data_IF_500655291200
#
_entry.id   IF_500655291200
#
_cell.length_a   1.000
_cell.length_b   1.000
_cell.length_c   1.000
_cell.angle_alpha   90.00
_cell.angle_beta   90.00
_cell.angle_gamma   90.00
#
_symmetry.space_group_name_H-M   'P 1'
#
loop_
_entity.id
_entity.type
_entity.pdbx_description
1 polymer ?
#
# COMPACT_ATOMS: atom_id res chain seq x y z
N UNK A 1 -37.86 -26.93 -58.57
CA UNK A 1 -38.04 -27.51 -57.36
C UNK A 1 -36.38 -26.83 -56.77
N UNK A 2 -35.90 -25.64 -57.49
CA UNK A 2 -34.51 -25.24 -56.34
C UNK A 2 -35.22 -24.93 -55.45
N UNK A 3 -36.33 -24.01 -55.21
CA UNK A 3 -36.63 -22.81 -54.32
C UNK A 3 -36.67 -23.63 -52.62
N UNK A 4 -37.51 -24.77 -52.93
CA UNK A 4 -37.77 -26.01 -51.41
C UNK A 4 -36.34 -26.65 -50.81
N UNK A 5 -34.82 -26.10 -51.48
CA UNK A 5 -33.28 -26.87 -51.17
C UNK A 5 -33.14 -25.56 -50.52
N UNK A 6 -33.45 -24.18 -51.10
CA UNK A 6 -32.72 -22.63 -50.53
C UNK A 6 -33.35 -22.23 -48.92
N UNK A 7 -34.78 -22.72 -49.18
CA UNK A 7 -35.67 -22.69 -47.72
C UNK A 7 -34.85 -23.33 -46.39
N UNK A 8 -34.52 -24.98 -46.77
CA UNK A 8 -34.13 -25.47 -46.22
C UNK A 8 -32.64 -25.18 -45.24
N UNK A 9 -31.77 -24.84 -46.46
CA UNK A 9 -30.52 -24.48 -45.75
C UNK A 9 -30.45 -23.38 -45.23
N UNK A 10 -31.70 -22.59 -45.53
CA UNK A 10 -31.42 -21.45 -44.65
C UNK A 10 -32.32 -21.20 -43.32
N UNK A 11 -32.88 -22.61 -43.38
CA UNK A 11 -33.94 -22.60 -41.90
C UNK A 11 -32.65 -23.78 -40.91
N UNK A 12 -31.49 -24.76 -41.92
CA UNK A 12 -30.61 -25.26 -41.27
C UNK A 12 -29.89 -24.42 -40.53
N UNK A 13 -29.02 -23.24 -41.19
CA UNK A 13 -28.04 -22.23 -40.87
C UNK A 13 -28.44 -21.40 -39.73
N UNK A 14 -29.87 -21.41 -39.66
CA UNK A 14 -30.79 -20.36 -38.43
C UNK A 14 -30.43 -21.52 -37.47
N UNK A 15 -30.59 -22.76 -37.46
CA UNK A 15 -30.47 -23.65 -36.44
C UNK A 15 -29.63 -23.59 -35.85
N UNK A 16 -28.30 -23.81 -36.43
CA UNK A 16 -27.19 -24.08 -36.49
C UNK A 16 -26.48 -22.25 -35.53
N UNK A 17 -26.63 -21.34 -35.37
CA UNK A 17 -26.93 -20.18 -35.62
C UNK A 17 -27.00 -20.09 -33.59
N UNK A 18 -28.37 -20.59 -33.79
CA UNK A 18 -29.20 -20.44 -32.48
C UNK A 18 -28.55 -21.57 -31.61
N UNK A 19 -28.44 -22.57 -31.90
CA UNK A 19 -27.13 -23.63 -31.31
C UNK A 19 -25.93 -23.20 -30.59
N UNK A 20 -25.21 -22.75 -31.68
CA UNK A 20 -23.85 -22.11 -31.39
C UNK A 20 -24.36 -20.63 -30.42
N UNK A 21 -25.23 -20.11 -30.41
CA UNK A 21 -25.68 -18.75 -29.65
C UNK A 21 -25.79 -19.52 -28.33
N UNK A 22 -26.68 -20.64 -27.97
CA UNK A 22 -26.98 -21.18 -26.58
C UNK A 22 -25.64 -21.78 -25.83
N UNK A 23 -24.45 -22.34 -26.76
CA UNK A 23 -23.65 -22.65 -26.30
C UNK A 23 -22.88 -22.04 -25.79
N UNK A 24 -22.29 -21.04 -26.88
CA UNK A 24 -21.60 -19.88 -26.07
C UNK A 24 -21.86 -19.17 -24.63
N UNK A 25 -23.48 -19.19 -24.71
CA UNK A 25 -23.86 -18.56 -23.29
C UNK A 25 -24.12 -19.10 -22.40
N UNK A 26 -23.98 -20.71 -22.48
CA UNK A 26 -23.93 -21.26 -21.57
C UNK A 26 -22.64 -21.61 -20.93
N UNK A 27 -21.38 -21.39 -21.73
CA UNK A 27 -20.01 -21.34 -21.70
C UNK A 27 -19.48 -20.24 -20.71
N UNK A 28 -19.93 -18.98 -21.54
CA UNK A 28 -19.94 -17.99 -20.72
C UNK A 28 -20.95 -17.83 -18.99
N UNK A 29 -22.03 -18.24 -19.18
CA UNK A 29 -22.29 -18.48 -17.90
C UNK A 29 -21.67 -19.14 -16.61
N UNK A 30 -21.47 -20.43 -17.43
CA UNK A 30 -20.10 -21.67 -16.67
C UNK A 30 -19.08 -20.84 -15.94
N UNK A 31 -18.57 -19.91 -17.20
CA UNK A 31 -17.05 -19.35 -16.80
C UNK A 31 -17.29 -18.02 -15.53
N UNK A 32 -18.15 -17.80 -16.11
CA UNK A 32 -18.59 -16.44 -15.17
C UNK A 32 -18.78 -17.04 -13.85
N UNK A 33 -19.44 -18.33 -13.44
CA UNK A 33 -20.00 -19.09 -12.09
C UNK A 33 -18.93 -19.43 -11.51
N UNK A 34 -18.12 -19.85 -12.30
CA UNK A 34 -16.52 -20.58 -11.44
C UNK A 34 -15.56 -19.21 -11.27
N UNK A 35 -15.42 -18.39 -11.49
CA UNK A 35 -15.40 -17.00 -11.37
C UNK A 35 -15.75 -16.51 -9.85
N UNK A 36 -16.83 -16.35 -9.96
CA UNK A 36 -17.95 -16.06 -8.34
C UNK A 36 -17.39 -17.38 -7.53
N UNK A 37 -17.73 -18.05 -7.76
CA UNK A 37 -16.98 -19.31 -6.77
C UNK A 37 -15.71 -19.33 -6.28
N UNK A 38 -14.78 -18.43 -7.23
CA UNK A 38 -13.82 -18.56 -6.92
C UNK A 38 -13.33 -17.27 -5.88
N UNK A 39 -14.20 -16.12 -6.28
CA UNK A 39 -13.98 -14.83 -5.73
C UNK A 39 -14.72 -15.06 -4.06
N UNK A 40 -15.46 -15.61 -4.25
CA UNK A 40 -16.46 -16.17 -2.59
C UNK A 40 -15.47 -17.08 -2.21
N UNK A 41 -15.01 -18.06 -2.33
CA UNK A 41 -13.59 -18.78 -1.95
C UNK A 41 -12.38 -17.77 -1.58
N UNK A 42 -12.15 -17.39 -2.29
CA UNK A 42 -10.86 -16.91 -2.04
C UNK A 42 -11.01 -15.47 -1.14
N UNK A 43 -12.23 -14.70 -0.62
CA UNK A 43 -12.92 -13.60 -0.02
C UNK A 43 -13.09 -14.23 1.45
N UNK A 44 -14.19 -15.52 1.86
CA UNK A 44 -14.32 -16.17 2.69
C UNK A 44 -13.51 -17.02 3.05
N UNK A 45 -12.71 -17.70 2.94
CA UNK A 45 -12.39 -18.99 3.26
C UNK A 45 -10.66 -17.98 4.00
N UNK A 46 -9.63 -17.51 3.91
CA UNK A 46 -8.55 -16.99 4.27
C UNK A 46 -9.01 -16.13 5.63
N UNK A 47 -9.82 -15.08 5.77
CA UNK A 47 -10.00 -15.22 7.23
C UNK A 47 -10.52 -16.25 8.20
N UNK A 48 -11.52 -17.36 8.01
CA UNK A 48 -12.26 -18.36 8.36
C UNK A 48 -10.68 -19.10 9.05
N UNK A 49 -9.52 -19.58 8.19
CA UNK A 49 -8.77 -20.78 8.48
C UNK A 49 -7.36 -19.95 8.97
N UNK A 50 -7.59 -18.40 9.22
CA UNK A 50 -6.40 -17.67 9.51
C UNK A 50 -5.89 -18.18 10.91
N UNK A 51 -4.78 -18.84 10.70
CA UNK A 51 -3.54 -18.97 11.97
C UNK A 51 -3.47 -17.62 12.46
N UNK A 52 -4.34 -17.46 13.53
CA UNK A 52 -3.84 -16.96 14.60
C UNK A 52 -2.15 -17.53 15.54
N UNK A 53 -0.89 -16.94 14.42
CA UNK A 53 0.15 -17.22 15.11
C UNK A 53 -0.18 -16.07 16.53
N UNK A 54 0.08 -17.02 17.30
CA UNK A 54 0.67 -16.06 18.68
C UNK A 54 1.84 -15.56 18.84
N UNK A 55 1.80 -14.14 18.63
CA UNK A 55 3.59 -14.27 18.99
C UNK A 55 3.67 -14.36 19.87
N UNK A 56 4.18 -14.94 20.43
CA UNK A 56 4.77 -15.22 22.00
C UNK A 56 6.14 -14.15 22.22
N UNK A 57 5.83 -13.34 21.82
CA UNK A 57 7.00 -12.28 21.84
C UNK A 57 6.18 -11.47 23.26
N UNK A 58 6.87 -11.88 24.41
CA UNK A 58 6.94 -11.01 25.89
C UNK A 58 7.80 -10.21 25.22
N UNK A 59 6.83 -8.96 24.78
CA UNK A 59 7.73 -7.41 25.40
C UNK A 59 8.32 -7.10 26.82
N UNK A 60 9.64 -7.23 26.65
CA UNK A 60 10.72 -7.51 27.67
C UNK A 60 10.19 -5.69 27.71
N UNK A 61 9.50 -5.57 29.08
CA UNK A 61 9.35 -4.24 28.96
C UNK A 61 10.69 -3.80 30.33
N UNK A 62 11.63 -2.84 29.67
CA UNK A 62 12.63 -2.03 29.75
C UNK A 62 12.26 -0.61 30.60
N UNK A 63 12.27 -0.77 31.76
CA UNK A 63 11.87 0.38 32.81
C UNK A 63 13.37 1.60 32.75
N UNK A 64 14.25 1.25 32.33
CA UNK A 64 15.35 2.34 32.12
C UNK A 64 16.00 2.21 30.37
N UNK A 65 14.80 3.38 30.64
CA UNK A 65 15.10 3.75 28.73
C UNK A 65 15.70 5.66 29.05
N UNK A 66 16.41 5.95 28.20
CA UNK A 66 17.19 7.15 27.91
C UNK A 66 15.89 8.04 26.65
N UNK A 67 14.96 6.98 25.76
CA UNK A 67 14.72 7.32 24.95
C UNK A 67 12.96 8.52 25.75
N UNK A 68 12.89 9.88 24.80
CA UNK A 68 11.92 10.38 25.06
C UNK A 68 10.84 10.60 24.17
N UNK A 69 10.21 10.52 24.57
CA UNK A 69 8.33 10.77 23.80
C UNK A 69 7.42 11.79 23.65
N UNK A 70 7.48 12.17 22.59
CA UNK A 70 6.26 13.68 22.14
C UNK A 70 4.86 12.64 21.45
N UNK A 71 3.87 13.48 22.46
CA UNK A 71 2.54 12.66 21.80
C UNK A 71 2.05 14.04 20.60
N UNK A 72 1.43 13.20 19.58
CA UNK A 72 1.09 14.53 18.66
C UNK A 72 -0.25 14.30 18.28
N UNK A 73 -1.18 15.24 19.15
CA UNK A 73 -2.54 14.84 19.03
C UNK A 73 -3.26 16.01 17.63
N UNK A 74 -2.90 16.99 17.01
CA UNK A 74 -3.45 17.79 15.93
C UNK A 74 -2.82 17.23 14.72
N UNK A 75 -3.45 17.38 13.63
CA UNK A 75 -3.09 16.82 12.72
C UNK A 75 -1.93 17.93 11.78
N UNK A 76 -2.07 19.29 12.31
CA UNK A 76 -1.00 19.85 11.21
C UNK A 76 0.30 20.11 12.33
N UNK A 77 0.03 19.44 13.19
CA UNK A 77 1.76 19.44 14.03
C UNK A 77 2.06 17.87 13.60
N UNK A 78 1.35 17.16 13.50
CA UNK A 78 1.35 15.72 12.43
C UNK A 78 2.12 15.84 11.07
N UNK A 79 1.64 16.68 10.71
CA UNK A 79 2.19 16.95 8.98
C UNK A 79 3.86 17.50 9.24
N UNK A 80 3.54 18.98 10.34
CA UNK A 80 5.04 19.21 10.09
C UNK A 80 5.87 18.41 11.40
N UNK A 81 5.54 17.58 11.95
CA UNK A 81 6.50 16.64 12.76
C UNK A 81 6.97 15.93 11.07
N UNK A 82 6.31 14.98 10.52
CA UNK A 82 7.31 14.60 9.51
C UNK A 82 8.18 15.37 8.93
N UNK A 83 7.69 16.18 7.93
CA UNK A 83 8.27 17.38 7.32
C UNK A 83 9.85 17.52 7.64
N UNK A 84 9.71 17.60 9.25
CA UNK A 84 10.88 18.47 9.95
C UNK A 84 12.12 16.93 9.87
N UNK A 85 11.03 16.05 10.40
CA UNK A 85 11.97 14.85 10.67
C UNK A 85 12.60 14.35 9.14
N UNK A 86 11.71 13.73 8.21
CA UNK A 86 12.67 13.83 6.74
C UNK A 86 13.98 14.93 6.49
N UNK A 87 13.41 16.47 6.74
CA UNK A 87 13.98 17.43 6.80
C UNK A 87 15.29 17.24 7.59
N UNK A 88 15.38 16.61 8.44
CA UNK A 88 16.59 16.56 9.80
C UNK A 88 17.64 15.28 8.91
N UNK A 89 16.83 14.35 8.09
CA UNK A 89 17.43 12.98 7.53
C UNK A 89 18.67 13.34 7.39
N UNK A 90 19.79 12.38 7.66
CA UNK A 90 20.90 12.17 7.16
C UNK A 90 21.76 11.31 6.20
N UNK A 91 21.03 10.05 6.69
CA UNK A 91 21.49 8.75 6.07
C UNK A 91 20.35 8.12 5.27
N UNK A 92 19.11 7.76 6.27
CA UNK A 92 18.45 6.93 5.77
C UNK A 92 16.77 7.58 6.36
N UNK A 93 15.95 7.10 5.48
CA UNK A 93 14.38 6.79 5.55
C UNK A 93 13.77 5.85 5.27
N UNK A 94 12.95 5.52 6.70
CA UNK A 94 12.01 4.30 6.41
C UNK A 94 10.69 5.05 6.12
N UNK A 95 9.51 4.73 5.66
CA UNK A 95 8.15 5.57 5.48
C UNK A 95 7.81 4.03 5.39
N UNK A 96 6.74 3.29 6.27
CA UNK A 96 5.53 2.35 6.33
C UNK A 96 4.16 2.72 6.19
N UNK A 97 3.53 3.13 5.66
CA UNK A 97 1.86 3.87 5.38
C UNK A 97 1.14 2.77 4.90
N UNK A 98 -0.31 2.69 4.95
CA UNK A 98 -1.31 1.80 4.98
C UNK A 98 -2.10 2.57 3.37
N UNK A 99 -2.19 3.91 3.57
CA UNK A 99 -3.10 5.20 2.82
C UNK A 99 -2.09 6.18 2.33
N UNK A 100 -1.54 6.12 1.63
CA UNK A 100 -0.98 7.29 1.12
C UNK A 100 -1.54 8.04 -0.51
N UNK A 101 -1.44 9.13 -0.27
CA UNK A 101 -1.85 9.94 -1.46
C UNK A 101 -0.97 10.88 -1.69
N UNK A 102 -1.51 11.57 -3.04
CA UNK A 102 -1.06 12.45 -3.25
C UNK A 102 -1.88 14.09 -3.69
N UNK A 103 -2.14 14.21 -2.45
CA UNK A 103 -3.50 15.12 -1.68
C UNK A 103 -2.51 15.87 -1.57
N UNK A 104 -2.73 17.67 -1.22
CA UNK A 104 -1.88 18.47 -0.65
C UNK A 104 -0.85 17.98 0.47
N UNK A 105 -1.41 17.07 1.34
CA UNK A 105 -0.07 16.97 2.33
C UNK A 105 0.46 15.62 1.88
N UNK A 106 0.02 14.86 1.49
CA UNK A 106 0.73 13.65 0.73
C UNK A 106 1.93 14.43 -0.34
N UNK A 107 1.38 15.67 -0.92
CA UNK A 107 2.65 16.08 -1.92
C UNK A 107 3.50 17.19 -1.36
N UNK A 108 3.54 17.37 -0.38
CA UNK A 108 4.00 18.08 0.73
C UNK A 108 5.48 16.90 1.25
N UNK A 109 4.98 15.20 2.02
CA UNK A 109 5.60 14.74 2.09
C UNK A 109 6.39 14.46 0.99
N UNK A 110 5.64 13.96 -0.17
CA UNK A 110 6.69 13.36 -1.40
C UNK A 110 7.59 14.56 -1.78
N UNK A 111 7.38 15.71 -1.51
CA UNK A 111 8.29 16.53 -2.17
C UNK A 111 9.79 16.86 -0.96
N UNK A 112 9.19 16.89 0.61
CA UNK A 112 10.26 16.79 1.48
C UNK A 112 11.25 15.70 1.16
N UNK A 113 10.55 13.78 0.83
CA UNK A 113 11.47 12.89 0.65
C UNK A 113 12.07 12.86 -0.39
N UNK A 114 11.76 13.44 -1.71
CA UNK A 114 12.76 14.00 -2.71
C UNK A 114 13.93 14.54 -2.27
N UNK A 115 13.26 15.78 -1.75
CA UNK A 115 14.21 17.04 -1.31
C UNK A 115 15.45 16.30 -0.15
N UNK A 116 15.00 15.27 0.38
CA UNK A 116 16.10 14.05 1.30
C UNK A 116 16.91 13.19 0.42
N UNK A 117 16.27 12.74 -0.60
CA UNK A 117 16.93 11.99 -1.67
C UNK A 117 17.83 12.61 -2.23
N UNK A 118 17.86 14.11 -2.89
CA UNK A 118 18.78 14.80 -3.59
C UNK A 118 19.65 14.99 -2.24
N UNK A 119 19.96 15.37 -1.50
CA UNK A 119 21.05 15.57 -0.46
C UNK A 119 21.89 13.93 -0.12
N UNK A 120 21.18 12.93 -0.80
CA UNK A 120 22.27 11.63 -0.98
C UNK A 120 21.54 10.87 0.16
N UNK A 121 20.19 11.45 0.69
CA UNK A 121 19.67 10.24 1.91
C UNK A 121 19.12 8.82 1.10
N UNK A 122 19.25 7.38 1.58
CA UNK A 122 18.19 6.73 0.65
C UNK A 122 17.19 6.59 1.76
N UNK A 123 16.13 6.52 0.46
CA UNK A 123 14.96 6.48 0.92
C UNK A 123 14.04 5.12 0.85
N UNK A 124 13.45 4.48 1.94
CA UNK A 124 12.74 2.93 1.72
C UNK A 124 11.41 3.13 2.00
N UNK A 125 10.48 3.29 0.73
CA UNK A 125 9.13 3.08 1.51
C UNK A 125 7.83 1.90 0.70
N UNK A 126 7.56 1.83 2.08
CA UNK A 126 6.31 0.29 1.56
C UNK A 126 4.91 0.50 1.70
N UNK A 127 4.20 0.97 1.06
CA UNK A 127 2.52 1.52 1.25
C UNK A 127 1.82 0.09 0.95
N UNK A 128 0.80 -0.10 1.19
CA UNK A 128 -0.70 -0.92 0.93
C UNK A 128 -0.20 -1.22 -0.29
N UNK A 129 -0.42 -1.96 -1.27
CA UNK A 129 -0.62 -2.12 -2.23
C UNK A 129 -1.88 -1.91 -3.42
N UNK A 130 -2.94 -1.86 -2.20
CA UNK A 130 -3.98 -1.75 -2.92
C UNK A 130 -4.42 0.19 -3.08
N UNK A 131 -3.90 0.11 -1.87
CA UNK A 131 -4.32 2.05 -1.79
C UNK A 131 -3.44 2.48 -2.59
N UNK A 132 -2.39 2.28 -2.77
CA UNK A 132 -1.22 2.91 -3.22
C UNK A 132 -1.54 2.45 -5.10
N UNK A 133 -2.64 1.14 -5.42
CA UNK A 133 -2.59 0.86 -6.78
C UNK A 133 -3.65 2.13 -7.49
N UNK A 134 -4.48 2.39 -6.32
CA UNK A 134 -6.04 3.70 -6.27
C UNK A 134 -5.55 4.94 -6.59
N UNK A 135 -4.22 5.10 -5.57
CA UNK A 135 -5.08 6.49 -4.87
C UNK A 135 -3.44 7.21 -6.00
N UNK A 136 -2.34 6.63 -5.69
CA UNK A 136 -0.48 7.00 -5.60
C UNK A 136 -0.19 6.39 -7.26
N UNK A 137 -0.11 5.43 -7.36
CA UNK A 137 0.72 4.71 -8.94
C UNK A 137 0.38 5.68 -9.92
N UNK A 138 -0.41 6.19 -10.31
CA UNK A 138 -1.06 7.10 -11.42
C UNK A 138 -0.51 8.54 -10.84
N UNK A 139 0.48 9.00 -9.74
CA UNK A 139 0.67 10.37 -9.69
C UNK A 139 2.09 10.84 -10.49
N UNK A 140 1.75 11.94 -11.15
CA UNK A 140 3.15 12.18 -11.69
C UNK A 140 3.92 12.78 -10.68
N UNK A 141 4.00 13.80 -9.84
CA UNK A 141 4.75 13.57 -8.59
C UNK A 141 5.22 12.37 -7.55
N UNK A 142 3.98 11.19 -7.47
CA UNK A 142 4.89 10.35 -7.12
C UNK A 142 6.12 9.22 -8.00
N UNK A 143 5.72 9.35 -9.02
CA UNK A 143 6.57 8.60 -10.03
C UNK A 143 7.44 9.47 -10.26
N UNK A 144 8.13 10.34 -10.51
CA UNK A 144 8.96 11.39 -10.18
C UNK A 144 10.01 10.74 -9.10
N UNK A 145 9.66 11.12 -7.81
CA UNK A 145 9.94 10.33 -6.32
C UNK A 145 10.41 8.97 -6.78
N UNK A 146 9.92 8.37 -7.11
CA UNK A 146 10.24 6.58 -7.76
C UNK A 146 11.28 6.16 -8.39
N UNK A 147 11.20 7.20 -9.43
CA UNK A 147 12.09 7.31 -9.99
C UNK A 147 13.71 7.79 -10.09
N UNK A 148 13.72 8.08 -8.55
CA UNK A 148 15.13 8.74 -8.23
C UNK A 148 15.74 7.79 -7.51
N UNK A 149 17.31 7.93 -7.87
CA UNK A 149 17.93 6.76 -7.48
C UNK A 149 18.35 6.36 -6.07
N UNK A 150 18.21 7.45 -5.48
CA UNK A 150 18.17 6.68 -3.96
C UNK A 150 16.78 6.73 -3.34
N UNK A 151 15.78 6.40 -3.89
CA UNK A 151 14.35 6.11 -3.38
C UNK A 151 14.12 4.63 -3.92
N UNK A 152 13.77 3.63 -3.27
CA UNK A 152 13.39 2.15 -3.00
C UNK A 152 11.70 1.91 -2.62
N UNK A 153 10.71 2.10 -3.43
CA UNK A 153 9.69 1.72 -3.49
C UNK A 153 9.01 0.28 -3.59
N UNK A 154 8.33 -0.50 -2.73
CA UNK A 154 7.41 -1.48 -2.82
C UNK A 154 6.22 -1.17 -2.17
N UNK A 155 5.09 -2.09 -2.92
CA UNK A 155 3.76 -1.80 -2.47
C UNK A 155 3.53 -3.76 -2.16
N UNK A 156 3.18 -3.34 -0.65
CA UNK A 156 2.74 -4.98 -0.32
C UNK A 156 1.70 -5.46 -0.44
N UNK A 157 1.67 -6.44 -1.04
CA UNK A 157 0.72 -7.31 -1.57
C UNK A 157 -0.63 -7.02 -2.00
N UNK A 158 -0.03 -6.51 -3.67
CA UNK A 158 -1.03 -5.82 -4.65
C UNK A 158 -1.93 -6.75 -5.38
N UNK A 159 -2.93 -6.31 -5.97
CA UNK A 159 -3.88 -6.97 -6.09
C UNK A 159 -3.69 -7.94 -7.27
N UNK A 160 -3.18 -9.33 -6.98
CA UNK A 160 -3.20 -9.94 -8.05
C UNK A 160 -4.59 -11.25 -8.59
N UNK A 161 -5.10 -11.05 -9.89
CA UNK A 161 -6.23 -11.74 -10.12
C UNK A 161 -5.83 -13.60 -9.49
N UNK A 162 -4.80 -13.32 -9.46
CA UNK A 162 -4.85 -15.14 -9.63
C UNK A 162 -4.43 -15.34 -8.10
N UNK A 163 -4.48 -14.77 -7.74
CA UNK A 163 -3.94 -14.78 -5.84
C UNK A 163 -5.54 -13.97 -5.33
N UNK A 164 -6.07 -13.91 -5.65
CA UNK A 164 -6.75 -13.23 -4.66
C UNK A 164 -7.60 -13.92 -3.19
N UNK A 165 -6.87 -14.72 -2.88
CA UNK A 165 -7.38 -14.96 -1.42
C UNK A 165 -6.10 -14.64 -0.62
N UNK A 166 -5.03 -13.15 -0.90
CA UNK A 166 -4.21 -12.65 -0.39
C UNK A 166 -4.92 -11.68 -0.11
N UNK A 167 -5.86 -10.88 -0.69
CA UNK A 167 -6.57 -9.41 -0.92
C UNK A 167 -6.72 -9.42 0.41
N UNK A 168 -6.99 -9.65 1.53
CA UNK A 168 -7.15 -9.58 3.04
C UNK A 168 -5.85 -9.57 4.21
N UNK A 169 -4.63 -9.73 3.57
CA UNK A 169 -3.55 -9.48 3.91
C UNK A 169 -2.93 -8.13 3.75
N UNK A 170 -3.24 -7.28 4.68
CA UNK A 170 -2.74 -5.10 4.56
C UNK A 170 -2.06 -5.02 5.07
N UNK A 171 -0.97 -4.32 4.85
CA UNK A 171 0.33 -3.75 5.58
C UNK A 171 -0.58 -2.38 6.14
N UNK A 172 -1.12 -2.68 7.70
CA UNK A 172 -2.21 -1.02 8.47
C UNK A 172 -0.93 -0.50 9.38
N UNK A 173 0.41 -0.70 8.97
CA UNK A 173 1.37 0.11 9.73
C UNK A 173 1.86 1.42 9.36
N UNK A 174 1.68 2.38 10.14
CA UNK A 174 2.06 3.93 9.99
C UNK A 174 3.27 4.00 10.91
N UNK A 175 4.51 4.76 10.19
CA UNK A 175 5.19 4.90 10.63
C UNK A 175 6.49 5.07 9.62
N UNK A 176 7.43 6.35 10.42
CA UNK A 176 8.77 7.50 9.82
C UNK A 176 9.99 7.02 10.80
N UNK A 177 10.71 6.46 10.08
CA UNK A 177 12.02 5.77 10.99
C UNK A 177 13.37 6.82 9.98
N UNK A 178 14.24 7.74 11.00
CA UNK A 178 15.10 8.49 10.61
C UNK A 178 16.28 7.99 11.08
N UNK A 179 17.34 8.23 10.27
CA UNK A 179 18.88 7.62 10.80
C UNK A 179 18.99 6.47 11.36
N UNK A 180 18.09 5.55 11.52
CA UNK A 180 17.92 4.13 12.03
C UNK A 180 17.73 4.29 13.76
N UNK A 181 17.35 5.46 14.74
CA UNK A 181 17.00 5.92 15.49
C UNK A 181 16.36 6.95 16.58
N UNK A 182 15.70 8.23 15.70
CA UNK A 182 14.42 8.40 15.77
C UNK A 182 12.89 7.97 14.67
N UNK A 183 11.96 7.83 15.56
CA UNK A 183 10.93 7.38 14.73
C UNK A 183 9.79 8.31 15.51
N UNK A 184 9.02 8.32 14.26
CA UNK A 184 7.61 8.50 14.76
C UNK A 184 6.32 7.53 14.12
N UNK A 185 5.92 6.91 15.19
CA UNK A 185 4.82 5.85 15.02
C UNK A 185 2.99 6.76 15.46
N UNK A 186 2.15 6.01 14.55
CA UNK A 186 0.96 6.29 15.04
C UNK A 186 -0.05 6.11 14.14
N UNK A 187 -1.24 6.43 14.14
CA UNK A 187 -2.64 6.01 13.30
C UNK A 187 -2.32 6.49 12.20
N UNK A 188 -2.15 7.91 11.89
CA UNK A 188 -2.32 8.96 10.85
C UNK A 188 -1.60 7.86 9.33
N UNK A 189 -2.48 8.14 8.46
CA UNK A 189 -2.52 7.78 7.08
C UNK A 189 -1.46 9.68 6.37
N UNK A 190 -1.16 9.22 5.19
CA UNK A 190 -0.35 10.47 4.83
C UNK A 190 -1.10 10.95 3.60
N UNK A 191 -2.32 11.41 4.13
CA UNK A 191 -3.53 12.28 3.30
C UNK A 191 -4.38 13.38 4.00
N UNK A 192 -4.48 13.98 3.16
CA UNK A 192 -5.74 15.52 3.72
C UNK A 192 -6.55 14.72 5.17
N UNK A 193 -7.08 13.92 4.94
CA UNK A 193 -7.98 13.66 5.48
C UNK A 193 -7.18 13.04 7.25
N UNK A 194 -6.03 13.10 7.54
CA UNK A 194 -5.42 12.87 8.42
C UNK A 194 -4.42 13.88 8.73
N UNK A 195 -4.23 14.91 8.06
CA UNK A 195 -2.57 15.98 7.96
C UNK A 195 -2.97 16.92 7.40
N UNK A 196 -3.98 17.38 7.36
CA UNK A 196 -4.44 18.78 6.64
C UNK A 196 -5.27 19.54 7.52
N UNK A 197 -4.79 20.80 7.40
CA UNK A 197 -5.56 22.33 8.20
C UNK A 197 -6.88 22.32 7.53
N UNK A 198 -7.35 21.62 8.41
CA UNK A 198 -9.25 22.68 8.67
C UNK A 198 -9.74 22.74 7.54
N UNK A 199 -8.88 22.82 6.22
CA UNK A 199 -10.08 22.95 5.10
C UNK A 199 -10.47 22.43 4.52
N UNK A 200 -11.04 20.67 4.69
CA UNK A 200 -11.47 19.70 4.23
C UNK A 200 -13.02 19.85 5.40
N UNK A 201 -14.00 19.53 4.52
CA UNK A 201 -15.18 19.24 5.41
C UNK A 201 -15.07 18.22 6.34
N UNK A 202 -14.23 17.26 6.33
CA UNK A 202 -13.94 16.14 6.67
C UNK A 202 -12.64 15.40 7.22
N UNK A 203 -12.32 15.53 8.38
CA UNK A 203 -10.93 15.21 9.08
C UNK A 203 -11.40 13.96 9.92
N UNK A 204 -10.18 13.02 9.89
CA UNK A 204 -10.12 11.72 10.72
C UNK A 204 -9.01 12.47 12.05
N UNK A 205 -9.30 12.74 13.45
CA UNK A 205 -8.78 12.87 14.30
C UNK A 205 -7.97 11.03 15.01
N UNK A 206 -6.33 11.23 15.07
CA UNK A 206 -6.04 10.11 14.91
C UNK A 206 -4.60 10.94 16.26
N UNK A 207 -3.77 10.26 16.37
CA UNK A 207 -2.39 10.34 17.54
C UNK A 207 -1.49 9.48 17.14
N UNK A 208 -0.06 10.23 17.02
CA UNK A 208 1.06 9.89 16.90
C UNK A 208 2.11 10.05 17.83
N UNK A 209 3.55 9.46 17.96
CA UNK A 209 4.40 9.67 18.85
C UNK A 209 5.26 9.85 18.35
N UNK A 210 6.44 10.71 18.47
CA UNK A 210 7.88 10.67 18.05
C UNK A 210 8.75 10.23 18.90
N UNK A 211 9.62 9.17 19.06
CA UNK A 211 10.43 8.53 19.77
C UNK A 211 11.59 9.13 19.71
N UNK A 212 12.63 9.81 20.42
CA UNK A 212 13.94 10.39 20.46
C UNK A 212 14.72 10.01 21.14
N UNK A 213 16.30 9.57 21.07
CA UNK A 213 17.25 9.17 21.89
C UNK A 213 18.53 10.21 21.49
N UNK A 214 18.61 10.94 21.29
CA UNK A 214 19.63 12.18 20.95
C UNK A 214 20.78 11.98 20.08
N UNK A 215 20.38 10.64 19.00
CA UNK A 215 20.34 10.40 17.44
C UNK A 215 21.62 8.73 18.20
N UNK A 216 21.11 8.47 19.07
CA UNK A 216 21.29 7.23 19.65
C UNK A 216 20.69 6.13 19.04
N UNK A 217 21.23 4.74 18.33
CA UNK A 217 19.94 3.81 18.21
C UNK A 217 19.43 2.93 19.63
N UNK A 218 18.30 3.04 19.95
CA UNK A 218 17.52 2.78 20.94
C UNK A 218 17.37 0.91 20.48
N UNK A 219 16.65 0.31 21.73
CA UNK A 219 16.18 -0.95 21.95
C UNK A 219 15.03 -0.73 20.94
N UNK A 220 13.81 -0.24 21.19
CA UNK A 220 12.66 0.19 20.51
C UNK A 220 12.97 0.71 19.02
N UNK A 221 13.87 1.41 18.65
CA UNK A 221 14.09 1.65 17.29
C UNK A 221 14.66 0.36 16.58
N UNK A 222 15.76 -0.21 17.10
CA UNK A 222 16.37 -1.86 16.78
C UNK A 222 15.22 -2.64 16.43
N UNK A 223 14.11 -2.83 17.19
CA UNK A 223 12.94 -3.85 17.07
C UNK A 223 12.19 -3.25 15.64
N UNK A 224 11.94 -2.03 15.43
CA UNK A 224 11.56 -1.59 14.92
C UNK A 224 11.76 -1.65 13.02
N UNK A 225 13.29 -1.44 13.48
CA UNK A 225 13.78 -1.62 12.37
C UNK A 225 14.06 -3.05 11.55
N UNK A 226 14.10 -4.17 12.90
CA UNK A 226 14.05 -5.70 12.31
C UNK A 226 12.66 -5.91 12.02
N UNK A 227 11.56 -5.42 12.67
CA UNK A 227 10.04 -6.08 12.22
C UNK A 227 9.58 -5.16 10.75
N UNK A 228 10.45 -4.03 10.64
CA UNK A 228 10.52 -3.43 9.00
C UNK A 228 11.13 -4.17 8.39
N UNK A 229 12.37 -5.02 8.03
CA UNK A 229 13.36 -5.48 7.37
C UNK A 229 12.54 -6.99 7.45
N UNK A 230 11.71 -7.62 8.10
CA UNK A 230 11.41 -8.60 7.71
C UNK A 230 10.02 -8.56 6.93
N UNK A 231 9.23 -7.18 6.92
CA UNK A 231 8.18 -6.59 6.09
C UNK A 231 8.59 -6.98 4.54
N UNK A 232 9.76 -5.98 4.90
CA UNK A 232 9.97 -5.58 3.45
C UNK A 232 10.86 -6.77 2.68
N UNK A 233 10.91 -7.76 3.01
CA UNK A 233 11.93 -9.21 2.33
C UNK A 233 10.56 -9.85 2.43
N UNK A 234 9.63 -9.68 2.64
CA UNK A 234 8.26 -10.54 2.14
C UNK A 234 8.22 -11.09 0.29
N UNK A 235 8.10 -12.28 -0.10
CA UNK A 235 7.95 -12.30 -1.16
C UNK A 235 6.79 -11.91 -1.99
N UNK A 236 5.34 -11.39 -1.21
CA UNK A 236 4.43 -10.85 -1.53
C UNK A 236 4.47 -9.46 -1.85
N UNK A 237 5.34 -8.37 -1.41
CA UNK A 237 5.80 -7.24 -1.87
C UNK A 237 6.24 -6.99 -3.27
N UNK A 238 6.12 -5.92 -3.69
CA UNK A 238 6.81 -5.87 -5.37
C UNK A 238 7.63 -4.77 -5.53
N UNK A 239 8.38 -4.55 -6.00
CA UNK A 239 9.18 -3.48 -6.46
C UNK A 239 8.00 -2.79 -7.15
N UNK A 240 8.29 -1.38 -6.96
CA UNK A 240 7.81 -0.43 -7.66
C UNK A 240 8.39 0.50 -9.12
N UNK A 241 8.87 0.21 -10.00
CA UNK A 241 9.16 0.98 -10.76
C UNK A 241 8.53 2.16 -11.61
N UNK A 242 9.07 3.58 -11.32
CA UNK A 242 8.52 4.35 -12.33
C UNK A 242 8.35 3.99 -13.89
N UNK A 243 6.98 4.34 -14.55
CA UNK A 243 6.81 4.18 -15.72
C UNK A 243 7.78 5.26 -16.44
N UNK A 244 8.56 4.65 -17.13
CA UNK A 244 9.63 5.20 -18.09
C UNK A 244 9.11 6.03 -19.24
N UNK A 245 9.58 7.62 -18.50
CA UNK A 245 8.98 8.78 -19.87
C UNK A 245 9.11 8.36 -21.12
N UNK A 246 8.11 8.08 -21.93
CA UNK A 246 8.17 7.90 -23.07
C UNK A 246 8.22 9.41 -23.90
N UNK A 247 9.53 9.81 -23.71
CA UNK A 247 9.60 11.67 -24.75
C UNK A 247 9.95 11.26 -25.90
#
# INVERSE_FOLDING_TARGET
SNSGKNDLLGELESNMKKTFRIKCFKLVLGVSLCFLIYLLVSLIIPPLIGTHEKSDTQAEVSITTSERVCLIDNNEDALLWRLRLIRSAQEEIILSTFDFRADSSGTDVIAALWGAAERGVQVRLIIDGINAQLHLSGSDVFQALAAHDNVEVKFYNPIRLTQLWTVNYRCHDKYLIIDRSTYLMGGRNTSDLFLGSGGTSRQNIDRDIVVYNGGFTTASANTLLEYFDRIWLLDTNRAFHAEAENH
#
